data_IF_392159323953
#
_entry.id   IF_392159323953
#
_cell.length_a   1.000
_cell.length_b   1.000
_cell.length_c   1.000
_cell.angle_alpha   90.00
_cell.angle_beta   90.00
_cell.angle_gamma   90.00
#
_symmetry.space_group_name_H-M   'P 1'
#
loop_
_entity.id
_entity.type
_entity.pdbx_description
1 polymer ?
#
# COMPACT_ATOMS: atom_id res chain seq x y z
N UNK A 1 20.07 3.68 25.61
CA UNK A 1 20.29 2.86 24.85
C UNK A 1 19.32 3.42 23.27
N UNK A 2 20.37 2.83 22.21
CA UNK A 2 20.08 3.32 20.89
C UNK A 2 18.44 2.73 20.59
N UNK A 3 17.54 3.34 20.39
CA UNK A 3 15.99 3.07 20.05
C UNK A 3 16.45 3.06 18.49
N UNK A 4 16.24 1.72 17.78
CA UNK A 4 16.24 2.06 16.30
C UNK A 4 14.89 2.46 15.93
N UNK A 5 14.25 3.34 15.69
CA UNK A 5 13.33 3.67 14.73
C UNK A 5 13.58 3.52 13.30
N UNK A 6 13.27 2.29 13.05
CA UNK A 6 13.75 1.16 11.86
C UNK A 6 12.56 2.18 10.72
N UNK A 7 12.82 3.58 10.11
CA UNK A 7 11.72 3.49 9.12
C UNK A 7 11.49 2.64 7.94
N UNK A 8 10.57 2.26 7.39
CA UNK A 8 10.24 1.61 6.34
C UNK A 8 8.61 2.52 5.60
N UNK A 9 8.68 1.91 4.33
CA UNK A 9 7.92 2.47 3.42
C UNK A 9 7.37 1.51 2.89
N UNK A 10 5.77 1.08 3.13
CA UNK A 10 4.66 0.15 3.14
C UNK A 10 4.47 0.10 2.06
N UNK A 11 4.09 -0.51 0.66
CA UNK A 11 2.53 -0.07 -0.07
C UNK A 11 1.91 -2.00 0.57
N UNK A 12 1.02 -1.62 -0.13
CA UNK A 12 -0.19 -2.36 0.19
C UNK A 12 -1.28 -2.37 -1.12
N UNK A 13 -0.91 -3.71 -1.67
CA UNK A 13 -1.22 -3.90 -2.98
C UNK A 13 -2.52 -4.52 -2.96
N UNK A 14 -3.94 -4.38 -3.43
CA UNK A 14 -5.14 -4.67 -2.87
C UNK A 14 -5.42 -5.21 -4.53
N UNK A 15 -6.03 -6.68 -4.43
CA UNK A 15 -6.31 -7.32 -5.37
C UNK A 15 -8.03 -7.27 -5.67
N UNK A 16 -8.28 -6.42 -6.82
CA UNK A 16 -9.75 -6.13 -7.26
C UNK A 16 -10.10 -6.63 -8.27
N UNK A 17 -9.26 -7.96 -8.35
CA UNK A 17 -10.39 -8.61 -9.79
C UNK A 17 -11.61 -9.45 -9.13
N UNK A 18 -12.62 -9.87 -9.97
CA UNK A 18 -13.97 -10.54 -10.06
C UNK A 18 -14.02 -11.90 -9.16
N UNK A 19 -12.57 -12.73 -8.63
CA UNK A 19 -12.81 -13.57 -7.59
C UNK A 19 -12.60 -13.63 -6.62
N UNK A 20 -11.97 -12.43 -5.99
CA UNK A 20 -12.07 -11.95 -4.67
C UNK A 20 -13.60 -11.27 -4.16
N UNK A 21 -14.48 -11.18 -5.12
CA UNK A 21 -15.88 -10.36 -4.72
C UNK A 21 -15.88 -9.70 -3.66
N UNK A 22 -17.26 -8.58 -3.23
CA UNK A 22 -16.86 -7.76 -2.66
C UNK A 22 -16.44 -8.11 -0.83
N UNK A 23 -17.02 -9.46 -0.45
CA UNK A 23 -17.01 -9.69 0.87
C UNK A 23 -15.60 -9.86 0.93
N UNK A 24 -14.45 -10.40 0.25
CA UNK A 24 -13.58 -10.54 0.73
C UNK A 24 -12.31 -9.31 0.37
N UNK A 25 -12.87 -8.34 -0.53
CA UNK A 25 -12.41 -7.18 -0.79
C UNK A 25 -12.68 -6.13 0.31
N UNK A 26 -13.59 -6.34 1.14
CA UNK A 26 -13.96 -6.06 2.25
C UNK A 26 -12.45 -6.42 3.41
N UNK A 27 -12.59 -7.06 3.38
CA UNK A 27 -11.64 -8.23 4.55
C UNK A 27 -10.33 -7.87 4.07
N UNK A 28 -9.68 -7.72 3.12
CA UNK A 28 -8.42 -6.82 2.69
C UNK A 28 -8.37 -5.49 3.17
N UNK A 29 -9.45 -4.63 2.96
CA UNK A 29 -8.73 -3.20 3.94
C UNK A 29 -8.86 -3.49 5.19
N UNK A 30 -9.88 -4.15 5.45
CA UNK A 30 -9.82 -4.03 7.47
C UNK A 30 -8.39 -4.85 8.02
N UNK A 31 -8.17 -6.15 7.00
CA UNK A 31 -6.50 -6.76 7.49
C UNK A 31 -5.59 -5.25 7.63
N UNK A 32 -5.59 -4.92 6.28
CA UNK A 32 -4.69 -3.45 6.47
C UNK A 32 -4.59 -2.58 7.29
N UNK A 33 -6.13 -1.89 7.40
CA UNK A 33 -5.99 -0.88 8.97
C UNK A 33 -6.00 -1.93 9.93
N UNK A 34 -6.00 -3.14 10.35
CA UNK A 34 -5.44 -4.18 11.67
C UNK A 34 -3.49 -4.06 11.27
N UNK A 35 -3.25 -4.25 10.59
CA UNK A 35 -1.81 -4.29 9.81
C UNK A 35 -0.91 -2.88 10.63
N UNK A 36 -1.53 -2.16 9.41
CA UNK A 36 -1.04 -0.45 9.85
C UNK A 36 -1.29 -0.10 11.46
N UNK A 37 -2.31 -0.30 12.23
CA UNK A 37 -2.52 -0.05 13.42
C UNK A 37 -1.20 -0.33 14.26
N UNK A 38 -0.43 -2.04 13.97
CA UNK A 38 0.75 -2.28 14.96
C UNK A 38 1.73 -1.30 14.83
N UNK A 39 1.98 -0.43 13.54
CA UNK A 39 3.27 0.81 13.35
C UNK A 39 2.86 2.04 13.80
N UNK A 40 3.64 2.38 14.46
CA UNK A 40 4.05 4.04 14.12
C UNK A 40 4.05 4.57 13.05
N UNK A 41 2.63 5.28 12.69
CA UNK A 41 2.96 5.80 11.43
C UNK A 41 3.47 7.47 11.31
N UNK A 42 4.08 7.96 10.55
CA UNK A 42 4.81 9.41 10.30
C UNK A 42 6.13 9.73 9.63
N UNK A 43 6.75 10.86 9.21
CA UNK A 43 7.24 11.25 8.34
C UNK A 43 8.75 10.13 9.12
N UNK A 44 8.89 10.06 10.50
CA UNK A 44 10.22 9.60 11.00
C UNK A 44 9.55 8.20 11.71
N UNK A 45 8.65 7.49 10.91
CA UNK A 45 8.66 5.78 11.44
C UNK A 45 8.02 5.64 10.25
N UNK A 46 6.76 4.64 10.26
CA UNK A 46 6.32 3.88 9.13
C UNK A 46 5.22 4.70 8.40
N UNK A 47 5.76 4.40 6.94
CA UNK A 47 4.60 5.37 5.78
C UNK A 47 4.08 4.49 5.19
N UNK A 48 2.76 4.42 4.75
CA UNK A 48 2.07 3.73 3.88
C UNK A 48 1.54 4.28 2.32
N UNK A 49 1.55 3.32 1.39
CA UNK A 49 1.14 4.24 0.10
C UNK A 49 0.16 2.65 0.00
N UNK A 50 -0.84 2.50 -1.24
CA UNK A 50 -2.07 2.00 -1.45
C UNK A 50 -2.22 2.44 -2.97
N UNK A 51 -2.20 0.44 -3.45
CA UNK A 51 -2.67 0.59 -4.85
C UNK A 51 -3.22 -0.62 -4.62
N UNK A 52 -4.74 -0.23 -5.95
CA UNK A 52 -5.73 -1.17 -5.86
C UNK A 52 -5.40 -2.08 -7.45
N UNK A 53 -5.08 -3.16 -7.83
CA UNK A 53 -4.78 -3.88 -9.09
C UNK A 53 -5.95 -4.83 -9.35
N UNK A 54 -6.70 -4.62 -10.48
CA UNK A 54 -7.74 -5.24 -11.18
C UNK A 54 -7.33 -5.38 -12.69
N UNK A 55 -7.98 -5.29 -14.13
CA UNK A 55 -7.40 -5.04 -14.95
C UNK A 55 -6.59 -3.67 -15.37
N UNK A 56 -6.64 -2.73 -14.60
CA UNK A 56 -5.52 -1.48 -14.20
C UNK A 56 -5.17 -1.51 -13.20
N UNK A 57 -3.79 -0.75 -12.78
CA UNK A 57 -3.81 -0.74 -11.65
C UNK A 57 -3.67 1.31 -11.33
N UNK A 58 -4.30 1.00 -9.78
CA UNK A 58 -5.22 2.55 -9.55
C UNK A 58 -4.33 2.71 -8.04
N UNK A 59 -3.65 4.30 -8.09
CA UNK A 59 -3.25 4.59 -6.63
C UNK A 59 -4.67 4.95 -5.86
N UNK A 60 -4.72 4.47 -4.60
CA UNK A 60 -5.46 4.96 -3.62
C UNK A 60 -4.74 5.92 -2.76
N UNK A 61 -3.64 6.27 -2.59
CA UNK A 61 -2.29 6.69 -1.61
C UNK A 61 -1.02 6.35 -2.16
N UNK A 62 0.09 7.93 -1.92
CA UNK A 62 1.28 7.41 -2.22
C UNK A 62 1.58 7.97 -0.80
N UNK A 63 2.50 7.59 -0.86
CA UNK A 63 3.61 7.15 0.66
C UNK A 63 3.86 8.57 1.46
N UNK A 64 3.45 9.77 0.74
CA UNK A 64 3.66 11.26 1.16
C UNK A 64 1.43 11.49 1.63
N UNK A 65 1.08 10.80 1.09
CA UNK A 65 -0.30 11.56 1.33
C UNK A 65 -0.82 11.19 2.35
N UNK A 66 -0.11 10.42 3.02
CA UNK A 66 -0.89 9.04 4.47
C UNK A 66 0.43 10.06 5.14
N UNK A 67 -0.12 11.21 5.56
CA UNK A 67 0.22 11.91 6.93
C UNK A 67 -0.81 11.81 7.78
N UNK A 68 -1.69 11.89 7.24
CA UNK A 68 -3.50 11.10 7.28
C UNK A 68 -4.20 10.02 6.21
N UNK A 69 -5.43 9.80 6.23
CA UNK A 69 -5.94 8.89 5.36
C UNK A 69 -6.48 9.35 4.23
N UNK A 70 -6.26 10.39 3.74
CA UNK A 70 -6.96 10.67 2.25
C UNK A 70 -6.28 11.24 1.04
N UNK A 71 -6.18 10.52 0.01
CA UNK A 71 -5.57 11.22 -0.93
C UNK A 71 -5.57 10.16 -2.24
N UNK A 72 -6.25 10.52 -3.25
CA UNK A 72 -6.25 9.60 -4.65
C UNK A 72 -5.77 10.74 -6.26
N UNK A 73 -5.35 10.08 -6.88
CA UNK A 73 -5.06 8.76 -7.48
C UNK A 73 -3.93 8.90 -8.81
N UNK A 74 -3.53 8.11 -9.23
CA UNK A 74 -2.93 7.38 -10.83
C UNK A 74 -2.31 6.38 -10.60
N UNK A 75 -2.26 6.05 -12.03
CA UNK A 75 -1.30 4.51 -12.40
C UNK A 75 -0.25 4.86 -12.27
N UNK A 76 0.86 3.83 -11.95
CA UNK A 76 1.82 3.21 -11.15
C UNK A 76 2.93 1.95 -11.40
N UNK A 77 4.00 2.31 -12.00
CA UNK A 77 5.17 1.07 -11.68
C UNK A 77 5.80 0.70 -10.37
N UNK A 78 6.29 -0.41 -10.34
CA UNK A 78 7.15 -0.17 -8.65
C UNK A 78 7.75 0.71 -8.58
N UNK A 79 8.62 1.10 -9.27
CA UNK A 79 10.25 1.72 -8.82
C UNK A 79 9.96 3.32 -8.79
N UNK A 80 8.51 3.67 -9.19
CA UNK A 80 7.64 5.51 -9.23
C UNK A 80 7.14 5.16 -7.91
N UNK A 81 6.91 3.58 -6.98
CA UNK A 81 5.58 3.81 -5.73
C UNK A 81 6.71 4.49 -4.45
N UNK A 82 8.32 3.97 -4.91
CA UNK A 82 9.04 4.54 -4.22
C UNK A 82 9.90 5.55 -4.47
N UNK A 83 9.05 6.05 -5.50
CA UNK A 83 10.28 7.60 -5.94
C UNK A 83 10.29 8.99 -4.77
N UNK A 84 10.97 9.37 -4.19
CA UNK A 84 11.21 10.38 -3.63
C UNK A 84 9.64 11.45 -3.91
N UNK A 85 9.55 11.26 -5.61
CA UNK A 85 8.65 12.18 -5.88
C UNK A 85 6.74 11.74 -5.51
N UNK A 86 6.84 10.40 -4.65
CA UNK A 86 5.98 9.66 -4.14
C UNK A 86 5.66 9.20 -2.62
N UNK A 87 6.89 10.02 -2.02
CA UNK A 87 7.30 10.18 -0.82
C UNK A 87 7.84 9.21 -0.12
N UNK A 88 9.17 8.18 -1.03
CA UNK A 88 9.40 7.56 -0.48
C UNK A 88 11.12 7.67 -0.17
N UNK A 89 11.49 7.57 1.02
CA UNK A 89 13.09 7.70 2.14
C UNK A 89 14.09 6.60 1.64
N UNK A 90 15.00 7.54 0.99
CA UNK A 90 16.27 6.51 0.90
C UNK A 90 17.10 6.03 1.97
N UNK A 91 16.43 6.62 3.29
CA UNK A 91 16.97 5.70 4.71
C UNK A 91 15.83 4.77 5.31
N UNK A 92 15.11 4.50 4.47
CA UNK A 92 13.29 3.64 4.61
C UNK A 92 14.13 2.13 4.19
N UNK A 93 13.62 1.02 4.62
CA UNK A 93 12.98 0.16 4.01
C UNK A 93 11.68 -0.16 3.23
N UNK A 94 11.74 -0.14 1.67
CA UNK A 94 10.90 -0.64 0.98
C UNK A 94 10.60 -1.53 0.63
N UNK A 95 8.72 -1.67 1.12
CA UNK A 95 8.27 -3.29 1.26
C UNK A 95 6.85 -2.90 0.76
N UNK A 96 6.59 -4.10 -0.22
CA UNK A 96 5.28 -4.17 -0.66
C UNK A 96 4.57 -5.46 0.04
N UNK A 97 3.64 -5.55 0.30
CA UNK A 97 2.30 -6.95 0.65
C UNK A 97 1.25 -6.80 -0.37
N UNK A 98 1.37 -7.64 -0.96
CA UNK A 98 0.40 -7.92 -1.73
C UNK A 98 -0.75 -9.06 -1.20
N UNK A 99 -2.09 -8.45 -1.56
CA UNK A 99 -2.89 -8.96 -0.97
C UNK A 99 -3.66 -9.96 -2.34
N UNK A 100 -4.08 -10.71 -2.32
CA UNK A 100 -4.40 -11.88 -3.54
C UNK A 100 -4.68 -13.26 -3.44
N UNK A 101 -6.04 -13.54 -3.80
CA UNK A 101 -6.81 -15.31 -3.69
C UNK A 101 -5.89 -15.90 -4.56
N UNK A 102 -4.43 -15.68 -5.20
CA UNK A 102 -3.54 -16.08 -6.10
C UNK A 102 -4.30 -16.64 -7.61
N UNK A 103 -5.16 -16.05 -7.54
CA UNK A 103 -5.75 -16.26 -9.42
C UNK A 103 -5.44 -15.54 -10.29
N UNK A 104 -4.14 -15.70 -10.98
CA UNK A 104 -3.69 -14.65 -11.90
C UNK A 104 -4.93 -14.42 -12.65
N UNK A 105 -5.51 -15.12 -13.20
CA UNK A 105 -6.60 -14.61 -14.25
C UNK A 105 -7.74 -13.98 -14.39
N UNK A 106 -7.94 -14.14 -13.22
CA UNK A 106 -9.31 -12.98 -13.05
C UNK A 106 -9.55 -12.10 -13.46
N UNK A 107 -8.90 -11.15 -14.28
CA UNK A 107 -8.59 -9.51 -14.19
C UNK A 107 -9.82 -8.77 -15.17
N UNK A 108 -10.89 -8.85 -14.50
CA UNK A 108 -11.80 -8.27 -15.32
C UNK A 108 -13.18 -7.73 -14.42
N UNK A 109 -12.71 -6.22 -14.77
CA UNK A 109 -12.83 -5.31 -14.26
C UNK A 109 -12.42 -3.60 -14.66
#
# INVERSE_FOLDING_TARGET
SEVCTAKADIVLVFDASNSIGVENFHKQFDFAKRLAAHFKIGPNDVRFGGVLFSRYAEVLFNLKDNDNIEGVNNLITSDQLFSSAKGGRANAKDVVVVFTDGDPVSLTK
#
